data_IF_941417804524
#
_entry.id   IF_941417804524
#
_cell.length_a   1.000
_cell.length_b   1.000
_cell.length_c   1.000
_cell.angle_alpha   90.00
_cell.angle_beta   90.00
_cell.angle_gamma   90.00
#
_symmetry.space_group_name_H-M   'P 1'
#
loop_
_entity.id
_entity.type
_entity.pdbx_description
1 polymer ?
#
# COMPACT_ATOMS: atom_id res chain seq x y z
N UNK A 1 -8.78 -21.60 -6.08
CA UNK A 1 -8.19 -21.47 -4.54
C UNK A 1 -8.89 -20.30 -3.52
N UNK A 2 -9.54 -20.44 -2.97
CA UNK A 2 -10.46 -19.14 -2.31
C UNK A 2 -9.54 -18.41 -1.14
N UNK A 3 -9.76 -17.00 -0.94
CA UNK A 3 -9.35 -16.47 0.24
C UNK A 3 -9.52 -17.38 1.84
N UNK A 4 -10.58 -17.85 1.85
CA UNK A 4 -10.53 -18.15 3.44
C UNK A 4 -9.45 -19.99 3.22
N UNK A 5 -8.92 -20.42 2.24
CA UNK A 5 -8.19 -21.29 2.29
C UNK A 5 -6.79 -20.94 2.28
N UNK A 6 -6.09 -19.51 1.59
CA UNK A 6 -5.22 -18.70 1.68
C UNK A 6 -4.83 -19.03 3.39
N UNK A 7 -5.48 -17.93 4.13
CA UNK A 7 -5.29 -17.85 5.25
C UNK A 7 -5.28 -19.23 6.41
N UNK A 8 -6.16 -20.22 5.90
CA UNK A 8 -5.62 -21.16 6.85
C UNK A 8 -4.66 -22.34 6.71
N UNK A 9 -3.94 -21.80 5.23
CA UNK A 9 -2.65 -22.83 5.12
C UNK A 9 -1.75 -22.81 5.70
N UNK A 10 -1.84 -21.71 6.46
CA UNK A 10 -0.60 -21.06 7.72
C UNK A 10 0.47 -21.05 7.39
N UNK A 11 0.81 -20.13 6.29
CA UNK A 11 2.05 -19.31 5.53
C UNK A 11 2.21 -18.31 6.94
N UNK A 12 3.00 -18.33 7.66
CA UNK A 12 3.50 -17.68 8.21
C UNK A 12 4.77 -16.65 7.50
N UNK A 13 4.52 -16.76 6.57
CA UNK A 13 4.91 -16.14 5.43
C UNK A 13 4.92 -14.75 4.79
N UNK A 14 3.25 -15.15 4.55
CA UNK A 14 2.87 -14.00 4.43
C UNK A 14 3.03 -12.32 4.25
N UNK A 15 3.11 -11.41 3.57
CA UNK A 15 2.89 -10.37 3.78
C UNK A 15 1.54 -9.85 3.32
N UNK A 16 0.59 -8.89 4.04
CA UNK A 16 -0.78 -8.41 3.56
C UNK A 16 -0.51 -7.12 3.05
N UNK A 17 -0.98 -6.41 1.88
CA UNK A 17 -1.19 -5.34 0.83
C UNK A 17 -2.58 -4.99 1.06
N UNK A 18 -2.77 -4.05 1.84
CA UNK A 18 -4.24 -3.54 2.55
C UNK A 18 -4.24 -2.41 1.51
N UNK A 19 -5.15 -2.09 1.27
CA UNK A 19 -5.94 -0.21 0.32
C UNK A 19 -7.23 0.04 0.95
N UNK A 20 -7.23 1.43 0.49
CA UNK A 20 -8.31 1.97 1.44
C UNK A 20 -10.04 1.10 1.20
N UNK A 21 -9.94 0.31 0.32
CA UNK A 21 -10.86 -0.45 -0.17
C UNK A 21 -11.69 -1.20 1.50
N UNK A 22 -10.61 -1.72 3.00
CA UNK A 22 -11.24 -1.69 3.81
C UNK A 22 -11.55 -0.99 4.87
N UNK A 23 -11.28 0.83 4.54
CA UNK A 23 -12.00 1.66 5.07
C UNK A 23 -13.64 2.06 5.07
N UNK A 24 -13.76 1.54 3.76
CA UNK A 24 -14.80 1.54 2.69
C UNK A 24 -15.81 0.68 2.93
N UNK A 25 -15.59 -0.55 3.29
CA UNK A 25 -16.42 -1.79 3.62
C UNK A 25 -17.33 -1.29 4.48
N UNK A 26 -18.71 -1.84 4.91
CA UNK A 26 -19.97 -1.62 5.31
C UNK A 26 -20.15 0.06 5.79
N UNK A 27 -20.80 0.44 6.43
CA UNK A 27 -21.30 2.10 6.66
C UNK A 27 -20.57 2.97 7.05
N UNK A 28 -19.27 2.57 6.00
CA UNK A 28 -18.20 3.79 6.42
C UNK A 28 -17.52 4.34 4.41
N UNK A 29 -18.91 3.73 3.69
CA UNK A 29 -18.62 3.95 1.83
C UNK A 29 -18.54 5.28 1.67
N UNK A 30 -19.54 6.10 2.20
CA UNK A 30 -19.81 7.71 1.83
C UNK A 30 -18.67 8.62 2.49
N UNK A 31 -17.86 7.71 3.78
CA UNK A 31 -17.30 8.79 4.85
C UNK A 31 -15.72 8.67 4.14
N UNK A 32 -15.42 7.38 3.87
CA UNK A 32 -13.80 7.51 3.81
C UNK A 32 -13.24 7.36 2.51
N UNK A 33 -13.71 7.96 1.30
CA UNK A 33 -13.13 7.47 -0.34
C UNK A 33 -12.08 8.83 -0.27
N UNK A 34 -10.66 8.32 -0.54
CA UNK A 34 -10.01 9.48 -0.99
C UNK A 34 -10.20 10.49 -2.01
N UNK A 35 -11.05 9.78 -3.42
CA UNK A 35 -11.45 10.50 -4.50
C UNK A 35 -12.46 11.89 -4.19
N UNK A 36 -12.97 11.41 -2.85
CA UNK A 36 -14.38 11.99 -2.57
C UNK A 36 -13.49 13.56 -1.60
N UNK A 37 -12.28 12.85 -1.45
CA UNK A 37 -11.41 13.74 -0.44
C UNK A 37 -10.83 14.75 -1.18
N UNK A 38 -9.94 14.59 -2.43
CA UNK A 38 -9.72 15.46 -3.31
C UNK A 38 -10.41 16.23 -3.91
N UNK A 39 -11.41 15.52 -4.16
CA UNK A 39 -12.61 16.63 -5.10
C UNK A 39 -13.51 17.63 -3.83
N UNK A 40 -13.16 17.08 -2.87
CA UNK A 40 -13.87 18.10 -1.69
C UNK A 40 -12.17 19.66 -1.65
N UNK A 41 -11.50 19.35 -1.69
CA UNK A 41 -9.87 20.23 -1.54
C UNK A 41 -10.10 20.99 -3.13
N UNK A 42 -10.39 20.43 -4.00
CA UNK A 42 -10.42 20.56 -5.18
C UNK A 42 -11.44 21.72 -5.62
N UNK A 43 -12.52 21.81 -5.11
CA UNK A 43 -13.47 22.95 -5.15
C UNK A 43 -13.01 24.03 -4.63
N UNK A 44 -12.27 24.44 -4.05
CA UNK A 44 -11.56 25.47 -3.48
C UNK A 44 -10.99 26.11 -4.48
N UNK A 45 -9.92 25.46 -4.86
CA UNK A 45 -8.99 25.61 -6.42
C UNK A 45 -9.63 25.29 -7.87
N UNK A 46 -10.63 25.04 -7.93
CA UNK A 46 -11.22 24.57 -9.23
C UNK A 46 -12.66 24.81 -9.38
N UNK A 47 -13.18 26.12 -9.52
CA UNK A 47 -14.56 25.99 -9.63
C UNK A 47 -15.72 25.11 -10.71
N UNK A 48 -16.48 24.30 -9.52
CA UNK A 48 -17.39 23.73 -10.46
C UNK A 48 -16.86 22.37 -10.45
N UNK A 49 -15.31 22.05 -10.18
CA UNK A 49 -15.04 20.56 -10.36
C UNK A 49 -16.02 19.66 -9.37
N UNK A 50 -16.70 18.89 -9.80
CA UNK A 50 -17.52 18.08 -9.02
C UNK A 50 -16.84 16.47 -9.31
N UNK A 51 -16.62 15.90 -9.84
CA UNK A 51 -15.37 15.09 -10.46
C UNK A 51 -13.98 15.29 -11.39
N UNK A 52 -13.45 13.67 -10.81
CA UNK A 52 -12.08 13.89 -11.79
C UNK A 52 -12.67 13.89 -13.52
N UNK A 53 -12.19 14.44 -14.07
CA UNK A 53 -12.71 14.73 -15.40
C UNK A 53 -11.97 13.39 -16.22
N UNK A 54 -12.71 12.58 -17.04
CA UNK A 54 -12.01 11.58 -17.79
C UNK A 54 -11.26 11.66 -18.98
N UNK A 55 -10.10 10.65 -18.69
CA UNK A 55 -8.53 11.14 -19.30
C UNK A 55 -7.59 11.58 -18.30
N UNK A 56 -8.08 11.81 -17.10
CA UNK A 56 -7.35 12.20 -16.14
C UNK A 56 -6.75 11.20 -15.16
N UNK A 57 -6.03 10.35 -14.83
CA UNK A 57 -5.54 10.26 -13.69
C UNK A 57 -5.96 10.78 -12.12
N UNK A 58 -5.98 9.85 -11.30
CA UNK A 58 -6.54 10.75 -9.81
C UNK A 58 -5.11 11.54 -9.37
N UNK A 59 -3.61 10.84 -9.94
CA UNK A 59 -2.45 11.68 -9.51
C UNK A 59 -1.95 12.55 -10.75
N UNK A 60 -2.72 12.86 -11.62
CA UNK A 60 -2.76 13.61 -12.53
C UNK A 60 -3.03 15.07 -12.07
N UNK A 61 -4.89 14.58 -12.01
CA UNK A 61 -5.53 15.45 -11.04
C UNK A 61 -5.32 16.27 -9.82
N UNK A 62 -4.68 15.48 -8.83
CA UNK A 62 -3.79 16.40 -7.74
C UNK A 62 -3.11 17.57 -7.92
N UNK A 63 -1.88 16.74 -8.85
CA UNK A 63 -0.96 17.76 -9.63
C UNK A 63 -1.77 18.68 -10.22
N UNK A 64 -2.64 18.85 -11.12
CA UNK A 64 -3.61 20.04 -11.64
C UNK A 64 -4.03 20.87 -10.79
N UNK A 65 -4.67 20.39 -9.17
CA UNK A 65 -5.15 21.04 -8.42
C UNK A 65 -4.21 22.03 -7.12
N UNK A 66 -2.87 21.29 -7.65
CA UNK A 66 -1.64 21.84 -6.50
C UNK A 66 -0.94 23.21 -7.71
N UNK A 67 -0.73 22.77 -8.94
CA UNK A 67 -0.79 23.98 -9.56
C UNK A 67 -1.83 25.39 -9.86
N UNK A 68 -3.42 24.57 -9.57
CA UNK A 68 -4.02 25.93 -9.67
C UNK A 68 -3.86 26.41 -7.82
N UNK A 69 -3.49 26.02 -6.80
CA UNK A 69 -3.57 26.42 -5.16
C UNK A 69 -2.58 27.50 -5.59
N UNK A 70 -2.12 28.33 -6.24
CA UNK A 70 -1.05 28.86 -5.91
C UNK A 70 0.18 28.89 -5.19
N UNK A 71 0.81 27.05 -5.65
CA UNK A 71 1.81 26.90 -5.41
C UNK A 71 1.61 26.14 -3.50
N UNK A 72 0.55 26.48 -3.21
CA UNK A 72 0.84 25.62 -1.58
C UNK A 72 0.85 24.29 -0.94
N UNK A 73 1.54 23.35 -2.02
CA UNK A 73 1.89 21.96 -2.33
C UNK A 73 1.46 21.20 -0.81
N UNK A 74 2.42 22.12 0.78
CA UNK A 74 2.33 21.87 1.95
C UNK A 74 0.97 21.61 2.95
N UNK A 75 -0.16 22.95 2.23
CA UNK A 75 -1.52 23.38 2.58
C UNK A 75 -2.27 21.80 2.11
N UNK A 76 -2.64 21.58 0.84
CA UNK A 76 -3.19 20.80 0.06
C UNK A 76 -3.09 18.91 1.20
N UNK A 77 -1.83 18.63 1.44
CA UNK A 77 -1.72 17.73 2.35
C UNK A 77 -1.71 17.62 3.31
N UNK A 78 -1.85 18.70 3.74
CA UNK A 78 -2.25 18.99 5.21
C UNK A 78 -3.81 18.98 5.43
N UNK A 79 -4.28 19.10 4.59
CA UNK A 79 -5.76 19.66 4.54
C UNK A 79 -6.38 17.83 3.88
N UNK A 80 -5.87 17.29 3.07
CA UNK A 80 -5.81 16.04 2.91
C UNK A 80 -5.70 15.28 4.04
N UNK A 81 -4.57 15.28 5.09
CA UNK A 81 -4.41 14.56 6.08
C UNK A 81 -5.55 14.56 7.52
N UNK A 82 -6.13 16.28 7.31
CA UNK A 82 -7.19 16.57 8.50
C UNK A 82 -8.07 16.22 8.28
N UNK A 83 -8.52 15.54 7.10
CA UNK A 83 -9.84 15.35 6.72
C UNK A 83 -10.40 13.64 7.46
N UNK A 84 -9.12 12.99 7.76
CA UNK A 84 -9.04 11.81 7.68
C UNK A 84 -8.91 11.37 9.47
N UNK A 85 -8.44 12.49 10.26
CA UNK A 85 -8.29 12.43 11.68
C UNK A 85 -9.14 12.01 12.67
N UNK A 86 -10.61 12.02 12.70
CA UNK A 86 -11.10 11.52 12.73
C UNK A 86 -11.67 9.63 12.56
N UNK A 87 -10.99 9.26 11.99
CA UNK A 87 -11.23 7.99 11.15
C UNK A 87 -10.44 6.90 12.72
N UNK A 88 -11.97 6.05 12.92
CA UNK A 88 -11.85 4.80 14.13
C UNK A 88 -11.72 3.87 13.22
N UNK A 89 -11.40 2.62 13.81
CA UNK A 89 -11.36 1.57 13.61
C UNK A 89 -13.00 0.88 13.53
N UNK A 90 -12.76 0.48 12.58
CA UNK A 90 -14.30 -0.80 12.41
C UNK A 90 -14.13 -2.29 13.04
N UNK A 91 -14.62 -2.98 13.51
CA UNK A 91 -14.58 -4.33 13.72
C UNK A 91 -13.74 -5.08 12.57
N UNK A 92 -14.07 -5.21 11.80
CA UNK A 92 -13.04 -6.09 10.43
C UNK A 92 -11.19 -5.58 10.05
N UNK A 93 -11.13 -4.37 10.61
CA UNK A 93 -9.86 -3.82 10.81
C UNK A 93 -9.81 -4.86 12.37
N UNK A 94 -9.89 -4.61 13.30
CA UNK A 94 -9.72 -5.11 14.44
C UNK A 94 -9.32 -6.98 14.61
N UNK A 95 -10.00 -6.89 13.66
CA UNK A 95 -10.13 -8.95 13.16
C UNK A 95 -8.96 -9.30 12.23
N UNK A 96 -8.77 -8.24 11.60
CA UNK A 96 -7.85 -8.40 10.29
C UNK A 96 -6.40 -8.26 10.87
N UNK A 97 -6.23 -7.44 11.85
CA UNK A 97 -4.93 -6.84 12.17
C UNK A 97 -4.71 -7.80 13.64
N UNK A 98 -6.00 -8.31 14.42
CA UNK A 98 -5.66 -9.04 15.20
C UNK A 98 -5.29 -10.57 14.89
N UNK A 99 -5.75 -11.10 13.40
CA UNK A 99 -5.18 -12.00 12.52
C UNK A 99 -3.93 -12.51 12.44
N UNK A 100 -3.26 -10.63 11.65
CA UNK A 100 -1.86 -10.74 11.20
C UNK A 100 -0.83 -10.61 12.41
N UNK A 101 -1.11 -9.63 13.56
CA UNK A 101 -0.34 -10.23 14.59
C UNK A 101 -0.23 -11.37 15.21
N UNK A 102 -1.40 -11.92 15.43
CA UNK A 102 -1.28 -13.71 15.31
C UNK A 102 -0.50 -14.44 15.00
N UNK A 103 -0.21 -14.33 13.77
CA UNK A 103 0.36 -14.98 12.58
C UNK A 103 2.17 -14.46 12.45
N UNK A 104 2.26 -13.17 13.39
CA UNK A 104 3.75 -12.72 12.97
C UNK A 104 3.87 -11.67 11.48
N UNK A 105 2.70 -11.54 10.57
CA UNK A 105 2.17 -11.21 9.49
C UNK A 105 2.95 -9.72 9.11
N UNK A 106 3.77 -8.95 8.71
CA UNK A 106 3.91 -7.96 8.29
C UNK A 106 2.97 -7.50 7.28
N UNK A 107 2.33 -5.97 7.30
CA UNK A 107 1.14 -5.31 6.98
C UNK A 107 1.80 -4.15 6.13
N UNK A 108 1.92 -4.02 4.39
CA UNK A 108 2.22 -2.83 3.83
C UNK A 108 0.74 -2.40 3.49
N UNK A 109 0.54 -1.13 3.66
CA UNK A 109 -0.77 -0.05 3.60
C UNK A 109 -0.63 1.00 3.17
N UNK A 110 -1.29 0.93 1.88
CA UNK A 110 -1.64 2.41 1.06
C UNK A 110 -2.09 3.46 1.36
N UNK A 111 -3.39 3.14 2.92
CA UNK A 111 -3.57 4.50 3.67
C UNK A 111 -2.73 5.18 4.32
N UNK A 112 -3.18 6.27 4.21
CA UNK A 112 -2.41 7.50 5.21
C UNK A 112 -2.59 7.66 6.73
N UNK A 113 -3.77 7.11 6.90
CA UNK A 113 -4.70 7.23 7.97
C UNK A 113 -4.01 6.09 8.88
N UNK A 114 -4.04 6.21 10.51
CA UNK A 114 -3.58 5.43 11.66
C UNK A 114 -4.68 4.65 11.57
N UNK A 115 -5.42 4.29 11.03
CA UNK A 115 -6.95 3.30 11.11
C UNK A 115 -6.31 1.94 11.94
N UNK A 116 -5.59 1.80 10.92
CA UNK A 116 -4.78 -0.23 10.72
C UNK A 116 -3.98 -0.20 12.50
N UNK A 117 -3.26 1.15 12.95
CA UNK A 117 -2.38 0.99 13.70
C UNK A 117 -3.32 0.97 15.16
N UNK A 118 -3.83 1.64 15.08
CA UNK A 118 -4.80 1.82 16.11
C UNK A 118 -6.15 0.56 16.45
N UNK A 119 -5.78 0.10 15.02
CA UNK A 119 -7.00 -1.43 15.28
C UNK A 119 -6.19 -2.52 16.00
N UNK A 120 -5.06 -2.42 16.05
CA UNK A 120 -3.80 -3.40 16.41
C UNK A 120 -2.93 -3.20 17.73
N UNK A 121 -3.33 -1.77 18.11
CA UNK A 121 -2.65 -1.16 19.62
C UNK A 121 -1.27 -1.38 19.20
N UNK A 122 -0.98 -0.34 18.04
CA UNK A 122 0.29 -0.40 18.00
C UNK A 122 0.80 1.06 17.86
N UNK A 123 2.24 1.32 18.48
CA UNK A 123 2.76 3.09 18.21
C UNK A 123 3.46 2.67 16.87
N UNK A 124 3.90 4.07 17.09
CA UNK A 124 4.95 4.32 15.75
C UNK A 124 6.20 4.30 16.47
N UNK A 125 7.22 3.51 15.86
CA UNK A 125 8.74 2.84 15.56
C UNK A 125 8.74 3.57 14.72
N UNK A 126 10.05 4.05 15.25
CA UNK A 126 11.66 4.96 14.48
C UNK A 126 12.50 3.99 14.96
N UNK A 127 13.04 3.45 13.78
CA UNK A 127 14.16 2.97 13.63
C UNK A 127 15.58 3.89 13.44
N UNK A 128 16.50 3.57 13.76
CA UNK A 128 17.72 4.11 13.68
C UNK A 128 18.84 4.31 12.78
N UNK A 129 18.45 3.13 12.30
CA UNK A 129 18.94 2.60 10.33
C UNK A 129 17.83 2.31 9.73
N UNK A 130 17.46 2.79 8.62
CA UNK A 130 18.21 3.55 7.64
C UNK A 130 18.03 5.35 7.92
N UNK A 131 18.55 6.30 7.98
CA UNK A 131 18.51 7.28 7.92
C UNK A 131 17.39 7.97 7.65
N UNK A 132 16.99 8.21 8.88
CA UNK A 132 15.42 8.87 8.56
C UNK A 132 15.25 10.14 7.95
N UNK A 133 14.00 10.06 7.05
CA UNK A 133 13.92 11.64 6.10
C UNK A 133 12.19 11.48 6.80
N UNK A 134 11.35 12.66 6.84
CA UNK A 134 10.09 12.95 6.59
C UNK A 134 9.56 12.60 5.70
N UNK A 135 10.19 12.42 4.48
CA UNK A 135 9.56 12.91 3.04
C UNK A 135 9.92 11.51 2.45
N UNK A 136 11.02 10.70 3.23
CA UNK A 136 10.66 8.61 2.97
C UNK A 136 10.81 8.30 4.09
N UNK A 137 9.44 8.37 5.01
CA UNK A 137 9.80 7.31 6.19
C UNK A 137 9.32 5.66 6.09
N UNK A 138 10.35 5.64 5.07
CA UNK A 138 10.70 3.92 4.59
C UNK A 138 10.79 2.91 5.78
N UNK A 139 11.34 3.44 6.69
CA UNK A 139 11.86 2.01 7.80
C UNK A 139 10.92 2.52 9.24
N UNK A 140 10.28 3.53 9.14
CA UNK A 140 9.43 3.68 9.99
C UNK A 140 7.78 2.71 10.26
N UNK A 141 7.53 2.39 11.10
CA UNK A 141 6.38 1.66 10.91
C UNK A 141 5.81 1.76 12.21
N UNK A 142 4.73 1.23 12.52
CA UNK A 142 3.91 0.81 13.94
C UNK A 142 3.48 -0.52 14.31
N UNK A 143 4.25 -0.74 15.48
CA UNK A 143 4.39 -1.92 16.36
C UNK A 143 4.29 -1.54 17.72
N UNK A 144 4.27 -2.50 18.34
CA UNK A 144 4.80 -3.06 20.01
C UNK A 144 6.62 -2.73 20.43
N UNK A 145 7.00 -2.75 19.54
CA UNK A 145 8.61 -3.07 19.64
C UNK A 145 8.94 -2.73 18.42
N UNK A 146 10.49 -2.34 18.60
CA UNK A 146 11.12 -2.03 17.34
C UNK A 146 11.67 -3.42 16.74
N UNK A 147 11.20 -3.44 15.38
CA UNK A 147 11.82 -4.09 14.43
C UNK A 147 13.13 -3.87 13.67
N UNK A 148 14.21 -4.88 13.92
CA UNK A 148 14.92 -5.08 12.72
C UNK A 148 15.16 -5.57 11.50
N UNK A 149 14.60 -6.71 11.47
CA UNK A 149 14.35 -7.51 9.89
C UNK A 149 12.56 -7.13 10.13
N UNK A 150 12.14 -6.83 8.58
CA UNK A 150 10.78 -6.32 8.66
C UNK A 150 9.83 -7.42 7.91
N UNK A 151 10.87 -8.81 7.48
CA UNK A 151 10.53 -9.79 7.46
C UNK A 151 10.11 -10.59 8.33
N UNK A 152 10.39 -10.33 9.95
CA UNK A 152 10.61 -11.36 10.75
C UNK A 152 9.52 -11.49 12.12
N UNK A 153 8.93 -9.92 12.15
CA UNK A 153 7.67 -10.10 12.58
C UNK A 153 6.18 -9.11 12.02
N UNK A 154 5.12 -9.05 13.00
CA UNK A 154 4.27 -8.09 12.63
C UNK A 154 4.61 -6.98 13.15
N UNK A 155 4.61 -5.45 11.84
CA UNK A 155 4.37 -4.44 12.13
C UNK A 155 3.73 -3.86 10.50
N UNK A 156 3.22 -2.67 10.79
CA UNK A 156 2.04 -1.82 9.72
C UNK A 156 3.41 -0.54 9.10
N UNK A 157 3.63 -0.52 8.04
CA UNK A 157 4.20 0.50 7.21
C UNK A 157 3.64 0.50 6.40
N UNK A 158 3.21 2.31 6.03
CA UNK A 158 2.61 3.16 5.16
C UNK A 158 3.70 3.38 3.61
N UNK A 159 3.21 2.62 3.25
CA UNK A 159 4.10 2.72 1.62
C UNK A 159 3.79 3.91 0.80
N UNK A 160 2.38 4.56 0.51
CA UNK A 160 2.42 6.05 0.16
C UNK A 160 2.47 7.11 1.04
N UNK A 161 3.03 6.53 2.02
CA UNK A 161 3.25 8.22 3.02
C UNK A 161 2.36 7.81 4.38
N UNK A 162 2.61 8.72 5.38
CA UNK A 162 1.52 8.55 6.71
C UNK A 162 1.32 10.48 7.12
N UNK A 163 -0.49 10.02 7.41
CA UNK A 163 -1.16 11.54 7.89
C UNK A 163 0.34 12.27 8.86
N UNK A 164 1.04 11.48 9.94
CA UNK A 164 2.28 12.08 10.78
C UNK A 164 3.02 12.79 9.89
N UNK A 165 3.73 12.68 8.77
CA UNK A 165 4.53 13.22 8.08
C UNK A 165 4.08 13.53 6.85
N UNK A 166 3.46 14.85 7.22
CA UNK A 166 2.46 15.45 5.52
C UNK A 166 3.33 15.48 4.54
N UNK A 167 4.58 15.43 4.79
CA UNK A 167 5.39 15.85 2.88
C UNK A 167 5.38 14.29 3.00
N UNK A 168 5.22 12.91 3.55
CA UNK A 168 5.81 11.52 3.12
C UNK A 168 4.54 11.56 2.10
N UNK A 169 3.49 12.15 2.31
CA UNK A 169 2.56 11.64 1.44
C UNK A 169 2.58 11.96 -0.18
N UNK A 170 1.71 10.58 -0.51
CA UNK A 170 1.90 10.40 -2.54
C UNK A 170 0.37 10.59 -2.74
N UNK A 171 0.49 11.96 -3.07
CA UNK A 171 -0.82 12.07 -3.65
C UNK A 171 -1.05 12.29 -5.51
N UNK A 172 0.38 12.93 -5.93
CA UNK A 172 0.72 13.19 -7.08
C UNK A 172 1.87 12.21 -8.42
N UNK A 173 1.42 12.53 -9.35
CA UNK A 173 2.33 11.63 -10.04
C UNK A 173 3.60 12.01 -10.04
N UNK A 174 4.10 13.63 -9.84
CA UNK A 174 4.95 13.98 -9.81
C UNK A 174 6.23 13.13 -8.45
N UNK A 175 5.09 13.13 -7.59
CA UNK A 175 5.95 12.53 -6.09
C UNK A 175 5.94 10.97 -5.98
N UNK A 176 5.06 10.03 -7.27
CA UNK A 176 5.12 8.93 -7.29
C UNK A 176 6.56 8.63 -7.76
N UNK A 177 6.72 9.57 -9.20
CA UNK A 177 8.35 9.83 -9.52
C UNK A 177 9.26 9.88 -9.16
N UNK A 178 9.25 10.80 -7.96
CA UNK A 178 10.02 11.13 -7.40
C UNK A 178 11.14 9.95 -6.59
N UNK A 179 9.67 9.19 -5.92
CA UNK A 179 9.64 7.66 -5.40
C UNK A 179 10.57 6.73 -6.33
N UNK A 180 9.59 6.79 -7.67
CA UNK A 180 10.52 5.45 -8.56
C UNK A 180 11.83 5.44 -8.64
N UNK A 181 12.06 6.98 -8.72
CA UNK A 181 13.42 7.60 -8.83
C UNK A 181 14.31 6.77 -7.79
N UNK A 182 13.96 7.50 -6.47
CA UNK A 182 14.66 6.82 -5.02
C UNK A 182 14.60 5.61 -5.12
N UNK A 183 13.75 4.50 -5.24
CA UNK A 183 13.63 2.94 -5.42
C UNK A 183 14.70 2.22 -6.10
N UNK A 184 14.36 3.04 -7.47
CA UNK A 184 15.35 2.73 -8.57
C UNK A 184 16.40 2.47 -8.02
N UNK A 185 17.48 3.64 -7.59
CA UNK A 185 18.80 3.49 -7.50
C UNK A 185 18.83 2.79 -6.47
N UNK A 186 18.31 1.96 -5.59
CA UNK A 186 17.93 0.89 -4.19
C UNK A 186 17.96 -0.26 -4.83
N UNK A 187 17.13 -0.55 -6.16
CA UNK A 187 16.78 -1.62 -6.66
C UNK A 187 17.85 -2.22 -8.26
N UNK A 188 18.17 -1.27 -8.70
CA UNK A 188 18.80 -1.04 -10.31
C UNK A 188 20.05 -0.65 -9.85
N UNK A 189 20.40 -0.14 -8.57
CA UNK A 189 21.65 0.48 -9.09
C UNK A 189 23.19 0.24 -9.05
N UNK A 190 24.02 0.95 -9.55
CA UNK A 190 25.41 0.42 -9.80
C UNK A 190 26.34 0.23 -8.57
N UNK A 191 25.76 0.14 -7.25
CA UNK A 191 26.30 -0.02 -5.98
C UNK A 191 26.46 -1.61 -5.46
N UNK A 192 27.26 -2.01 -4.80
CA UNK A 192 27.05 -3.58 -4.54
C UNK A 192 26.03 -3.96 -3.38
N UNK A 193 25.53 -2.79 -2.92
CA UNK A 193 24.51 -2.70 -1.82
C UNK A 193 22.91 -2.68 -2.58
N UNK A 194 23.28 -2.49 -4.15
CA UNK A 194 21.53 -2.56 -4.78
C UNK A 194 21.09 -4.07 -5.03
N UNK A 195 19.87 -4.10 -4.93
CA UNK A 195 19.13 -5.23 -4.35
C UNK A 195 19.64 -6.42 -5.53
N UNK A 196 19.59 -6.09 -7.00
CA UNK A 196 20.31 -6.97 -7.95
C UNK A 196 21.27 -7.00 -7.82
N UNK A 197 22.09 -6.58 -6.97
CA UNK A 197 24.13 -6.87 -7.27
C UNK A 197 24.04 -7.54 -6.01
N UNK A 198 23.00 -7.57 -4.68
CA UNK A 198 23.57 -7.30 -3.47
C UNK A 198 23.76 -8.90 -3.31
N UNK A 199 24.88 -9.65 -2.80
CA UNK A 199 25.52 -11.16 -2.35
C UNK A 199 24.65 -11.64 -1.79
N UNK A 200 23.84 -11.17 0.02
CA UNK A 200 22.93 -11.53 0.39
C UNK A 200 21.47 -10.83 0.28
N UNK A 201 20.82 -11.31 1.06
CA UNK A 201 19.35 -10.60 0.55
C UNK A 201 19.11 -10.11 1.56
N UNK A 202 20.08 -9.50 3.00
CA UNK A 202 19.91 -8.30 3.32
C UNK A 202 21.31 -7.11 3.72
N UNK A 203 22.04 -7.89 2.40
CA UNK A 203 23.12 -6.85 2.16
C UNK A 203 22.77 -5.42 1.09
N UNK A 204 21.82 -4.73 1.25
CA UNK A 204 20.75 -3.81 0.47
C UNK A 204 20.11 -2.60 1.13
N UNK A 205 20.22 -1.88 0.24
CA UNK A 205 19.79 -0.59 0.99
C UNK A 205 18.71 -0.15 1.49
N UNK A 206 17.28 -1.15 1.22
CA UNK A 206 16.35 -1.46 1.41
C UNK A 206 15.77 -2.59 2.54
N UNK A 207 17.02 -2.67 2.71
CA UNK A 207 16.36 -4.49 3.60
C UNK A 207 15.82 -4.26 5.02
N UNK A 208 16.12 -3.14 5.66
CA UNK A 208 15.37 -2.51 7.39
C UNK A 208 14.11 -1.94 6.58
N UNK A 209 13.96 -1.86 5.83
CA UNK A 209 12.72 -0.90 5.23
C UNK A 209 11.16 -2.21 4.10
N UNK A 210 9.77 -1.13 4.55
CA UNK A 210 8.96 -2.25 3.83
C UNK A 210 9.32 -2.59 2.92
N UNK A 211 10.75 -2.04 1.90
CA UNK A 211 10.63 -2.52 0.28
C UNK A 211 10.82 -3.79 0.19
N UNK A 212 11.83 -4.16 1.50
CA UNK A 212 12.27 -5.81 1.68
C UNK A 212 11.01 -6.78 1.72
N UNK A 213 10.53 -6.55 2.11
CA UNK A 213 9.23 -6.89 2.35
C UNK A 213 8.49 -7.29 0.69
N UNK A 214 8.20 -6.21 -0.19
CA UNK A 214 7.78 -6.87 -1.55
C UNK A 214 8.81 -7.98 -2.09
N UNK A 215 9.95 -8.09 -1.71
CA UNK A 215 11.06 -9.14 -2.84
C UNK A 215 11.33 -10.17 -1.90
N UNK A 216 10.94 -10.47 -0.72
CA UNK A 216 11.40 -11.48 0.20
C UNK A 216 10.21 -12.14 0.88
N UNK A 217 8.68 -11.67 0.41
CA UNK A 217 7.36 -12.19 0.94
C UNK A 217 6.21 -12.82 0.23
N UNK A 218 6.13 -13.73 0.30
CA UNK A 218 4.60 -14.03 -0.57
C UNK A 218 3.67 -12.73 0.07
N UNK A 219 2.91 -12.36 -1.45
CA UNK A 219 2.18 -11.07 -0.92
C UNK A 219 0.33 -11.09 -1.00
N UNK A 220 -0.18 -10.74 -0.34
CA UNK A 220 -1.52 -10.79 -0.34
C UNK A 220 -2.23 -9.70 -0.57
N UNK A 221 -2.75 -9.13 -1.25
CA UNK A 221 -3.46 -7.73 -1.88
C UNK A 221 -5.22 -7.71 -1.38
N UNK A 222 -5.74 -6.58 -0.70
CA UNK A 222 -6.74 -6.84 -0.13
C UNK A 222 -7.17 -5.45 -0.36
N UNK A 223 -8.20 -5.11 -0.30
CA UNK A 223 -9.02 -3.44 -0.74
C UNK A 223 -7.94 -2.53 -1.23
N UNK A 224 -7.81 -3.16 -2.47
CA UNK A 224 -6.44 -2.38 -3.41
C UNK A 224 -7.60 -2.52 -4.84
N UNK A 225 -7.68 -1.27 -5.74
CA UNK A 225 -7.81 -1.45 -6.79
C UNK A 225 -7.24 -1.98 -7.96
N UNK A 226 -5.68 -1.57 -7.90
CA UNK A 226 -4.48 -1.45 -8.54
C UNK A 226 -4.58 -1.17 -9.85
N UNK A 227 -5.29 0.12 -10.27
CA UNK A 227 -5.58 0.20 -11.46
C UNK A 227 -4.70 1.31 -11.94
N UNK A 228 -4.66 1.98 -12.62
CA UNK A 228 -3.96 2.49 -13.84
C UNK A 228 -3.05 3.69 -12.59
N UNK A 229 -3.64 4.26 -11.57
CA UNK A 229 -2.94 5.68 -11.47
C UNK A 229 -2.52 4.53 -10.14
N UNK A 230 -1.73 3.27 -9.94
CA UNK A 230 -1.11 3.14 -8.69
C UNK A 230 -0.01 2.47 -9.13
N UNK A 231 0.78 3.93 -9.58
CA UNK A 231 1.76 3.96 -10.78
C UNK A 231 2.92 3.16 -9.94
N UNK A 232 3.52 4.10 -8.51
CA UNK A 232 4.40 3.11 -8.22
C UNK A 232 4.43 1.75 -7.30
N UNK A 233 3.54 1.38 -6.99
CA UNK A 233 2.91 0.10 -7.01
C UNK A 233 3.36 -0.78 -7.79
N UNK A 234 2.50 -0.68 -9.26
CA UNK A 234 2.70 -1.32 -10.42
C UNK A 234 3.74 -1.43 -10.70
N UNK A 235 4.34 -0.09 -10.85
CA UNK A 235 6.09 -0.24 -11.11
C UNK A 235 7.10 -1.35 -10.17
N UNK A 236 6.57 -1.30 -8.76
CA UNK A 236 7.50 -2.47 -7.65
C UNK A 236 7.52 -3.28 -8.39
N UNK A 237 5.82 -3.88 -8.63
CA UNK A 237 5.50 -5.22 -8.63
C UNK A 237 6.52 -5.40 -10.34
N UNK A 238 6.85 -4.72 -11.38
CA UNK A 238 7.25 -4.72 -12.47
C UNK A 238 8.58 -5.39 -11.98
N UNK A 239 9.40 -4.60 -10.94
CA UNK A 239 10.60 -4.97 -11.09
C UNK A 239 10.93 -6.14 -9.59
N UNK A 240 10.17 -6.62 -8.95
CA UNK A 240 9.78 -7.63 -8.56
C UNK A 240 10.22 -8.73 -9.24
N UNK A 241 8.87 -9.08 -10.67
CA UNK A 241 9.15 -9.86 -11.53
C UNK A 241 10.38 -10.01 -11.97
N UNK A 242 10.97 -8.74 -12.31
CA UNK A 242 12.44 -8.77 -12.82
C UNK A 242 13.72 -9.23 -12.37
N UNK A 243 13.04 -8.86 -10.76
CA UNK A 243 14.06 -9.50 -9.65
C UNK A 243 13.72 -11.15 -9.80
N UNK A 244 12.79 -11.92 -9.58
CA UNK A 244 12.46 -13.36 -9.47
C UNK A 244 12.93 -13.94 -11.01
N UNK A 245 13.30 -13.26 -12.43
CA UNK A 245 13.89 -13.73 -13.26
C UNK A 245 14.82 -14.20 -13.26
N UNK A 246 15.84 -13.07 -12.91
CA UNK A 246 16.96 -13.05 -12.46
C UNK A 246 17.45 -13.93 -11.76
N UNK A 247 16.55 -14.17 -10.61
CA UNK A 247 16.85 -15.11 -9.44
C UNK A 247 15.73 -15.93 -8.87
N UNK A 248 15.35 -17.25 -9.56
CA UNK A 248 14.17 -17.55 -10.11
C UNK A 248 14.08 -18.56 -8.29
N UNK A 249 15.37 -18.87 -7.85
CA UNK A 249 15.27 -19.86 -6.54
C UNK A 249 15.06 -18.66 -5.00
N UNK A 250 14.67 -17.38 -5.53
CA UNK A 250 14.21 -16.36 -4.99
C UNK A 250 12.52 -16.07 -4.66
N UNK A 251 12.18 -16.39 -5.93
CA UNK A 251 10.92 -15.91 -6.02
C UNK A 251 9.60 -16.66 -4.94
N UNK A 252 8.95 -15.48 -4.95
CA UNK A 252 7.74 -16.13 -3.96
C UNK A 252 6.65 -15.43 -4.36
N UNK A 253 5.06 -16.16 -4.02
CA UNK A 253 4.08 -16.40 -4.60
C UNK A 253 3.37 -14.65 -4.36
N UNK A 254 2.35 -14.06 -5.01
CA UNK A 254 1.73 -13.17 -4.93
C UNK A 254 -0.09 -13.47 -5.29
N UNK A 255 -1.10 -12.79 -4.52
CA UNK A 255 -2.30 -13.09 -4.73
C UNK A 255 -2.83 -11.64 -4.58
N UNK A 256 -3.99 -11.65 -5.51
CA UNK A 256 -4.94 -10.21 -5.70
C UNK A 256 -6.10 -10.70 -5.79
N UNK A 257 -7.01 -10.30 -4.00
CA UNK A 257 -8.35 -10.65 -4.20
C UNK A 257 -9.09 -9.52 -4.67
N UNK A 258 -10.10 -9.80 -5.76
CA UNK A 258 -11.08 -8.66 -6.43
C UNK A 258 -12.14 -9.19 -6.32
N UNK A 259 -13.23 -8.38 -6.38
CA UNK A 259 -15.11 -8.56 -7.03
C UNK A 259 -14.74 -7.75 -7.75
N UNK A 260 -15.86 -8.92 -8.74
CA UNK A 260 -15.68 -8.34 -10.35
C UNK A 260 -16.86 -7.31 -10.48
N UNK A 261 -16.61 -6.51 -11.28
CA UNK A 261 -17.73 -5.42 -11.42
C UNK A 261 -18.12 -5.41 -12.98
N UNK A 262 -19.21 -6.46 -13.45
CA UNK A 262 -19.31 -6.41 -14.49
C UNK A 262 -19.69 -4.98 -15.69
N UNK A 263 -19.24 -3.77 -15.01
CA UNK A 263 -19.25 -2.81 -15.54
C UNK A 263 -18.33 -2.29 -15.86
N UNK A 264 -17.11 -2.51 -15.31
CA UNK A 264 -15.07 -2.29 -15.47
C UNK A 264 -15.38 -2.98 -17.19
N UNK A 265 -15.08 -2.40 -17.83
CA UNK A 265 -14.52 -2.93 -18.85
C UNK A 265 -13.03 -2.90 -18.82
N UNK A 266 -12.09 -2.31 -18.23
CA UNK A 266 -10.80 -2.67 -17.48
C UNK A 266 -10.40 -3.61 -16.50
N UNK A 267 -11.16 -4.29 -16.05
CA UNK A 267 -10.76 -5.22 -15.53
C UNK A 267 -9.94 -6.75 -16.67
N UNK A 268 -10.44 -6.80 -17.39
CA UNK A 268 -9.77 -7.62 -18.10
C UNK A 268 -8.06 -6.87 -18.38
N UNK A 269 -7.60 -5.37 -18.76
CA UNK A 269 -6.74 -4.82 -18.72
C UNK A 269 -5.90 -5.32 -17.45
N UNK A 270 -6.36 -5.36 -16.01
CA UNK A 270 -5.79 -5.22 -14.74
C UNK A 270 -5.30 -6.94 -14.58
N UNK A 271 -6.53 -7.65 -14.97
CA UNK A 271 -5.59 -9.21 -14.96
C UNK A 271 -4.48 -9.39 -15.85
N UNK A 272 -4.41 -8.81 -16.94
CA UNK A 272 -3.65 -9.13 -17.97
C UNK A 272 -2.09 -8.73 -17.63
N UNK A 273 -2.31 -7.44 -16.61
CA UNK A 273 -1.09 -7.03 -16.32
C UNK A 273 -0.35 -7.25 -15.26
N UNK A 274 -1.46 -8.08 -14.06
CA UNK A 274 -1.15 -8.75 -12.96
C UNK A 274 -0.49 -9.95 -12.92
N UNK A 275 -1.36 -10.81 -13.89
CA UNK A 275 -0.80 -12.06 -14.07
C UNK A 275 0.32 -12.15 -14.47
N UNK A 276 1.07 -11.10 -15.68
CA UNK A 276 1.56 -11.38 -16.43
C UNK A 276 2.93 -10.85 -15.75
N UNK A 277 2.83 -10.21 -14.11
CA UNK A 277 4.13 -10.06 -13.55
C UNK A 277 4.02 -10.87 -12.62
N UNK A 278 2.97 -12.23 -12.42
CA UNK A 278 2.90 -13.13 -11.56
C UNK A 278 2.46 -13.30 -10.49
N UNK A 279 1.00 -12.52 -10.46
CA UNK A 279 0.46 -11.95 -9.22
C UNK A 279 -0.60 -13.48 -10.34
N UNK A 280 -1.64 -14.27 -9.53
CA UNK A 280 -3.00 -14.69 -9.23
C UNK A 280 -3.77 -14.27 -8.75
N UNK A 281 -4.78 -13.77 -9.50
CA UNK A 281 -6.11 -13.25 -9.42
C UNK A 281 -7.07 -14.31 -8.72
N UNK A 282 -7.78 -13.65 -7.80
CA UNK A 282 -8.71 -14.72 -6.99
C UNK A 282 -10.07 -13.62 -6.97
N UNK A 283 -11.12 -14.35 -7.65
CA UNK A 283 -12.57 -13.48 -6.98
C UNK A 283 -13.12 -13.61 -5.41
N UNK A 284 -13.27 -12.90 -5.41
CA UNK A 284 -14.51 -13.08 -4.07
C UNK A 284 -15.84 -12.66 -4.49
N UNK A 285 -17.15 -13.23 -4.20
CA UNK A 285 -17.94 -13.17 -4.58
C UNK A 285 -18.88 -11.67 -4.17
N UNK A 286 -18.53 -11.49 -3.06
CA UNK A 286 -18.41 -10.25 -2.20
C UNK A 286 -17.70 -9.02 -1.44
N UNK A 287 -17.58 -7.70 -1.50
CA UNK A 287 -16.59 -7.57 -0.20
C UNK A 287 -16.82 -8.28 0.96
N UNK A 288 -18.02 -8.45 1.59
CA UNK A 288 -18.33 -9.15 2.87
C UNK A 288 -17.28 -10.82 2.68
N UNK A 289 -16.99 -11.23 1.92
CA UNK A 289 -16.67 -12.54 1.50
C UNK A 289 -14.78 -12.22 1.42
N UNK A 290 -14.71 -10.53 1.59
CA UNK A 290 -12.99 -10.48 1.84
C UNK A 290 -13.34 -10.41 3.19
N UNK A 291 -13.83 -9.47 4.05
CA UNK A 291 -13.52 -8.50 5.15
C UNK A 291 -14.45 -9.32 6.11
N UNK A 292 -15.50 -10.26 5.79
CA UNK A 292 -16.19 -10.99 7.04
C UNK A 292 -15.25 -12.49 7.08
N UNK A 293 -14.54 -12.72 6.23
CA UNK A 293 -14.33 -13.83 6.05
C UNK A 293 -13.79 -14.49 6.81
N UNK A 294 -14.46 -15.89 7.28
CA UNK A 294 -13.96 -16.32 8.60
C UNK A 294 -12.58 -16.96 8.96
N UNK A 295 -11.85 -17.22 8.16
CA UNK A 295 -10.51 -17.16 7.35
C UNK A 295 -9.58 -16.44 8.96
N UNK A 296 -9.92 -14.89 8.70
CA UNK A 296 -9.69 -14.02 9.81
C UNK A 296 -9.93 -14.36 11.33
N UNK A 297 -10.26 -15.23 11.46
CA UNK A 297 -11.09 -15.52 13.03
C UNK A 297 -10.27 -16.89 12.91
N UNK A 298 -9.33 -17.52 12.78
CA UNK A 298 -8.79 -18.89 12.61
C UNK A 298 -7.51 -18.73 13.16
N UNK A 299 -7.35 -20.02 13.97
CA UNK A 299 -6.12 -19.85 14.57
C UNK A 299 -5.01 -20.74 14.26
#
# INVERSE_FOLDING_TARGET
>A
MKLETLLRRREPDLALVIGNGINRHANAAAVNSWDALLIGIARDCIPGVTKVPPGTALTEFYDVVELKSDGRTGALQAEFCQSMADWRPFPHHRRIMEWARRHRTPVLTTNFDEVLSHAADCEFQFPPDPKFTAFYPWGCHFARHLIDDPCADFGIWHINGMARYKTSIRLGLSHYMQSVRRAGGWIQGRSDESLFRAKNRRDWQGARTWMHLVFNKPLLFVGLALAENEVFLRWLLIERAKYFRMFPERRHDAWYIYVDDPRDERQAGKHFFLESVGIRCIEAGSYGEIYDNPGWMHA
#
